data_IF_194415692984
#
_entry.id   IF_194415692984
#
_cell.length_a   1.000
_cell.length_b   1.000
_cell.length_c   1.000
_cell.angle_alpha   90.00
_cell.angle_beta   90.00
_cell.angle_gamma   90.00
#
_symmetry.space_group_name_H-M   'P 1'
#
loop_
_entity.id
_entity.type
_entity.pdbx_description
1 polymer ?
#
# COMPACT_ATOMS: atom_id res chain seq x y z
N UNK A 1 22.50 -20.46 -35.89
CA UNK A 1 21.23 -21.00 -35.10
C UNK A 1 22.07 -21.13 -33.69
N UNK A 2 21.93 -19.95 -32.94
CA UNK A 2 22.49 -20.40 -31.82
C UNK A 2 20.88 -20.40 -30.58
N UNK A 3 20.71 -22.24 -30.41
CA UNK A 3 19.93 -22.12 -29.46
C UNK A 3 20.56 -22.19 -28.02
N UNK A 4 20.46 -20.31 -27.47
CA UNK A 4 20.95 -20.25 -26.27
C UNK A 4 19.05 -20.07 -25.66
N UNK A 5 19.00 -21.29 -25.47
CA UNK A 5 17.98 -21.39 -24.41
C UNK A 5 18.15 -20.93 -23.13
N UNK A 6 17.42 -19.98 -23.15
CA UNK A 6 17.66 -19.01 -21.41
C UNK A 6 17.13 -19.71 -20.49
N UNK A 7 17.45 -20.44 -19.59
CA UNK A 7 17.15 -21.21 -18.82
C UNK A 7 16.65 -20.13 -17.60
N UNK A 8 15.22 -19.51 -17.93
CA UNK A 8 14.55 -18.64 -17.32
C UNK A 8 14.35 -19.31 -15.42
N UNK A 9 14.09 -20.16 -15.36
CA UNK A 9 14.07 -20.57 -13.67
C UNK A 9 15.69 -20.57 -13.32
N UNK A 10 16.48 -20.52 -14.22
CA UNK A 10 17.71 -19.90 -13.34
C UNK A 10 17.93 -18.84 -12.86
N UNK A 11 17.16 -17.80 -13.77
CA UNK A 11 17.33 -16.54 -13.19
C UNK A 11 16.21 -15.79 -12.70
N UNK A 12 14.87 -16.71 -12.42
CA UNK A 12 14.08 -16.55 -11.62
C UNK A 12 14.21 -16.68 -9.72
N UNK A 13 15.58 -18.33 -9.95
CA UNK A 13 15.70 -18.65 -8.92
C UNK A 13 17.08 -17.47 -7.82
N UNK A 14 17.73 -17.01 -9.10
CA UNK A 14 18.40 -16.19 -8.43
C UNK A 14 18.00 -14.39 -8.23
N UNK A 15 17.02 -14.42 -9.15
CA UNK A 15 15.86 -12.98 -8.18
C UNK A 15 15.64 -13.51 -7.11
N UNK A 16 14.65 -14.69 -7.15
CA UNK A 16 14.58 -14.56 -5.59
C UNK A 16 15.59 -14.77 -4.13
N UNK A 17 16.50 -15.48 -4.91
CA UNK A 17 17.80 -15.49 -3.81
C UNK A 17 18.51 -14.12 -3.90
N UNK A 18 18.18 -13.18 -4.05
CA UNK A 18 18.74 -11.65 -4.03
C UNK A 18 18.48 -10.89 -3.92
N UNK A 19 18.62 -9.37 -3.87
CA UNK A 19 18.09 -8.07 -3.90
C UNK A 19 16.95 -7.96 -4.17
N UNK A 20 15.36 -8.60 -4.06
CA UNK A 20 14.19 -8.16 -4.84
C UNK A 20 13.79 -6.99 -5.31
N UNK A 21 13.98 -6.27 -4.10
CA UNK A 21 13.72 -5.19 -4.41
C UNK A 21 14.40 -4.20 -5.01
N UNK A 22 15.39 -3.93 -5.28
CA UNK A 22 16.24 -3.79 -5.92
C UNK A 22 15.57 -4.33 -7.51
N UNK A 23 15.95 -5.07 -7.50
CA UNK A 23 15.88 -6.19 -8.74
C UNK A 23 14.49 -5.89 -9.49
N UNK A 24 13.17 -5.69 -8.75
CA UNK A 24 11.91 -5.14 -9.11
C UNK A 24 12.26 -3.31 -9.95
N UNK A 25 12.97 -3.15 -8.64
CA UNK A 25 13.05 -1.11 -9.24
C UNK A 25 13.28 -1.11 -10.66
N UNK A 26 14.70 -1.68 -11.21
CA UNK A 26 15.77 -1.90 -11.79
C UNK A 26 14.50 -2.59 -13.07
N UNK A 27 14.45 -3.39 -12.83
CA UNK A 27 12.96 -4.21 -14.32
C UNK A 27 12.07 -3.41 -14.32
N UNK A 28 11.03 -2.40 -13.53
CA UNK A 28 10.01 -1.54 -14.06
C UNK A 28 10.93 -0.52 -14.47
N UNK A 29 11.66 0.41 -14.17
CA UNK A 29 12.72 1.13 -15.12
C UNK A 29 13.11 0.62 -16.53
N UNK A 30 13.59 -0.32 -16.99
CA UNK A 30 13.80 -1.09 -18.02
C UNK A 30 12.29 -1.20 -18.72
N UNK A 31 11.21 -1.58 -17.64
CA UNK A 31 9.91 -1.65 -18.58
C UNK A 31 9.02 -0.33 -18.72
N UNK A 32 9.89 0.73 -18.44
CA UNK A 32 9.53 1.93 -18.99
C UNK A 32 8.13 3.21 -18.09
N UNK A 33 8.91 2.59 -16.25
CA UNK A 33 8.21 3.48 -15.28
C UNK A 33 9.50 4.13 -14.62
N UNK A 34 9.30 5.10 -14.80
CA UNK A 34 10.20 6.16 -13.90
C UNK A 34 10.27 6.52 -13.06
N UNK A 35 11.06 6.96 -11.37
CA UNK A 35 10.35 7.20 -10.54
C UNK A 35 10.01 6.35 -9.63
N UNK A 36 9.02 6.67 -9.04
CA UNK A 36 8.31 5.58 -8.33
C UNK A 36 8.38 4.85 -7.65
N UNK A 37 9.34 4.69 -6.86
CA UNK A 37 10.19 3.54 -6.11
C UNK A 37 9.05 3.33 -5.17
N UNK A 38 8.82 3.59 -4.09
CA UNK A 38 7.46 2.84 -3.49
C UNK A 38 6.33 2.66 -3.98
N UNK A 39 5.93 2.84 -5.05
CA UNK A 39 4.50 2.83 -5.69
C UNK A 39 4.67 1.88 -6.51
N UNK A 40 5.82 1.34 -7.23
CA UNK A 40 6.00 -0.04 -8.46
C UNK A 40 6.33 -1.20 -6.82
N UNK A 41 7.23 -0.84 -5.81
CA UNK A 41 7.01 -1.82 -4.83
C UNK A 41 5.61 -2.25 -4.50
N UNK A 42 4.93 -1.24 -3.57
CA UNK A 42 3.76 -1.93 -3.54
C UNK A 42 2.84 -2.41 -4.54
N UNK A 43 2.98 -2.03 -5.62
CA UNK A 43 2.01 -2.28 -7.09
C UNK A 43 2.53 -4.01 -6.91
N UNK A 44 3.55 -4.51 -6.59
CA UNK A 44 4.43 -5.84 -6.88
C UNK A 44 3.57 -6.45 -5.76
N UNK A 45 4.34 -5.97 -4.67
CA UNK A 45 3.70 -6.70 -3.32
C UNK A 45 2.11 -7.00 -3.05
N UNK A 46 1.21 -5.91 -3.65
CA UNK A 46 -0.10 -6.11 -3.90
C UNK A 46 -0.30 -7.35 -4.78
N UNK A 47 0.14 -7.04 -5.82
CA UNK A 47 -0.05 -8.12 -7.02
C UNK A 47 0.39 -9.87 -6.49
N UNK A 48 1.87 -9.85 -5.82
CA UNK A 48 2.45 -10.84 -5.29
C UNK A 48 1.13 -11.70 -3.93
N UNK A 49 1.44 -10.90 -3.11
CA UNK A 49 0.29 -11.36 -2.18
C UNK A 49 -1.36 -11.86 -2.32
N UNK A 50 -1.33 -12.20 -3.67
CA UNK A 50 -2.98 -12.60 -4.03
C UNK A 50 -2.79 -14.20 -3.46
N UNK A 51 -1.37 -14.31 -3.64
CA UNK A 51 -1.16 -15.60 -3.20
C UNK A 51 -1.19 -16.21 -1.24
N UNK A 52 -1.31 -14.89 -0.50
CA UNK A 52 -1.65 -15.42 0.74
C UNK A 52 -3.10 -15.21 0.97
N UNK A 53 -3.66 -15.81 2.49
CA UNK A 53 -4.58 -15.67 2.77
C UNK A 53 -5.50 -13.78 3.20
N UNK A 54 -4.58 -13.09 3.46
CA UNK A 54 -5.24 -11.76 2.91
C UNK A 54 -4.70 -11.33 2.32
N UNK A 55 -4.61 -11.25 1.12
CA UNK A 55 -4.10 -10.35 0.19
C UNK A 55 -4.07 -8.68 0.32
N UNK A 56 -3.21 -7.81 -0.05
CA UNK A 56 -3.19 -6.32 -0.05
C UNK A 56 -3.66 -6.20 -1.51
N UNK A 57 -4.62 -4.91 -0.91
CA UNK A 57 -5.56 -4.18 -2.14
C UNK A 57 -4.60 -3.13 -1.89
N UNK A 58 -4.24 -2.61 -3.35
CA UNK A 58 -4.23 -1.13 -3.99
C UNK A 58 -4.69 -0.31 -4.76
N UNK A 59 -5.12 0.92 -4.36
CA UNK A 59 -6.37 2.06 -5.17
C UNK A 59 -5.22 3.37 -5.21
N UNK A 60 -5.03 3.17 -6.61
CA UNK A 60 -4.01 4.39 -7.00
C UNK A 60 -4.70 6.07 -7.48
N UNK A 61 -4.83 6.59 -6.88
CA UNK A 61 -5.32 8.14 -6.71
C UNK A 61 -4.69 9.30 -7.45
N UNK A 62 -4.93 9.69 -8.52
CA UNK A 62 -4.18 10.81 -9.49
C UNK A 62 -4.88 11.02 -10.85
N UNK A 63 -4.34 12.34 -10.93
CA UNK A 63 -5.22 13.36 -11.84
C UNK A 63 -5.34 12.35 -13.14
N UNK A 64 -6.36 12.93 -14.03
CA UNK A 64 -6.32 12.21 -15.15
C UNK A 64 -4.67 12.44 -16.22
N UNK A 65 -4.34 11.10 -16.58
CA UNK A 65 -2.99 11.46 -17.42
C UNK A 65 -2.17 11.85 -16.61
N UNK A 66 -2.15 11.33 -15.06
CA UNK A 66 -0.76 11.41 -14.66
C UNK A 66 0.27 10.10 -14.44
N UNK A 67 -0.28 9.29 -15.62
CA UNK A 67 0.25 7.58 -15.28
C UNK A 67 -0.16 6.66 -14.45
N UNK A 68 -1.23 6.64 -13.71
CA UNK A 68 -1.74 5.26 -12.96
C UNK A 68 -2.39 4.40 -13.83
N UNK A 69 -2.16 4.65 -15.32
CA UNK A 69 -2.62 3.27 -15.87
C UNK A 69 -1.46 2.44 -16.41
N UNK A 70 -0.36 3.33 -16.59
CA UNK A 70 0.53 2.76 -16.87
C UNK A 70 0.95 2.38 -15.91
N UNK A 71 0.84 2.43 -14.56
CA UNK A 71 1.84 1.60 -13.16
C UNK A 71 1.06 0.55 -13.11
N UNK A 72 -0.28 -0.01 -13.42
CA UNK A 72 -0.96 -0.93 -13.22
C UNK A 72 -0.53 -1.60 -14.16
N UNK A 73 -0.55 -1.19 -15.56
CA UNK A 73 -0.56 -1.91 -16.81
C UNK A 73 0.94 -2.82 -16.75
N UNK A 74 1.79 -2.07 -16.05
CA UNK A 74 3.45 -2.58 -16.42
C UNK A 74 3.45 -3.46 -15.31
N UNK A 75 3.12 -3.62 -13.48
CA UNK A 75 2.73 -4.19 -12.78
C UNK A 75 1.98 -5.63 -13.59
N UNK A 76 0.77 -5.41 -14.09
CA UNK A 76 -0.05 -6.52 -14.46
C UNK A 76 0.77 -7.63 -15.49
N UNK A 77 1.55 -7.21 -16.40
CA UNK A 77 2.57 -7.28 -17.30
C UNK A 77 3.64 -7.98 -16.61
N UNK A 78 4.15 -7.83 -15.51
CA UNK A 78 5.08 -8.68 -14.51
C UNK A 78 4.28 -10.36 -13.79
N UNK A 79 3.16 -9.92 -13.82
CA UNK A 79 2.08 -11.31 -13.00
C UNK A 79 1.71 -12.25 -14.55
N UNK A 80 2.03 -14.00 -14.22
CA UNK A 80 1.64 -14.64 -15.21
C UNK A 80 0.12 -14.71 -15.30
N UNK A 81 -0.11 -14.39 -16.82
CA UNK A 81 -1.62 -14.62 -17.39
C UNK A 81 -2.75 -15.05 -16.71
N UNK A 82 -2.05 -16.16 -16.16
CA UNK A 82 -3.11 -16.73 -15.64
C UNK A 82 -3.83 -16.52 -14.32
N UNK A 83 -2.82 -15.82 -13.35
CA UNK A 83 -3.07 -14.74 -12.22
C UNK A 83 -4.29 -13.28 -12.43
N UNK A 84 -3.56 -13.27 -13.76
CA UNK A 84 -4.28 -11.06 -13.57
C UNK A 84 -5.92 -11.43 -14.83
N UNK A 85 -6.87 -10.65 -14.11
CA UNK A 85 -7.93 -10.27 -14.39
C UNK A 85 -8.31 -8.80 -14.62
N UNK A 86 -8.49 -8.40 -15.56
CA UNK A 86 -8.56 -7.19 -15.92
C UNK A 86 -9.60 -6.48 -16.75
N UNK A 87 -10.22 -5.92 -15.52
CA UNK A 87 -11.69 -5.51 -16.35
C UNK A 87 -11.81 -3.59 -16.27
N UNK A 88 -12.28 -3.31 -17.71
CA UNK A 88 -12.21 -1.85 -17.77
C UNK A 88 -13.33 -0.93 -17.29
N UNK A 89 -14.39 -1.94 -16.80
CA UNK A 89 -15.58 -1.45 -16.15
C UNK A 89 -16.26 -2.82 -15.55
N UNK A 90 -16.88 -2.63 -14.58
CA UNK A 90 -17.48 -3.88 -13.93
C UNK A 90 -18.67 -3.10 -13.27
N UNK A 91 -19.85 -3.97 -13.25
CA UNK A 91 -20.34 -3.47 -12.74
C UNK A 91 -20.78 -4.56 -11.16
N UNK A 92 -21.28 -3.88 -9.79
CA UNK A 92 -21.71 -4.40 -9.04
C UNK A 92 -21.94 -5.91 -9.47
N UNK A 93 -23.07 -6.26 -10.18
CA UNK A 93 -23.62 -7.21 -10.07
C UNK A 93 -22.96 -8.49 -11.32
N UNK A 94 -22.20 -7.67 -11.83
CA UNK A 94 -20.93 -8.49 -12.95
C UNK A 94 -20.25 -9.31 -11.64
N UNK A 95 -19.36 -8.66 -10.76
CA UNK A 95 -18.80 -9.72 -9.96
C UNK A 95 -19.35 -11.05 -9.59
N UNK A 96 -20.73 -11.39 -9.60
CA UNK A 96 -21.39 -12.59 -8.79
C UNK A 96 -21.40 -13.17 -10.23
N UNK A 97 -21.53 -13.07 -11.27
CA UNK A 97 -21.06 -13.74 -11.86
C UNK A 97 -19.89 -14.10 -12.26
N UNK A 98 -18.76 -14.30 -11.96
CA UNK A 98 -17.26 -14.00 -12.15
C UNK A 98 -16.85 -15.79 -11.85
N UNK A 99 -16.30 -16.23 -11.84
CA UNK A 99 -15.41 -17.49 -11.54
C UNK A 99 -14.61 -17.07 -9.97
N UNK A 100 -14.38 -18.27 -9.65
CA UNK A 100 -13.34 -18.20 -8.74
C UNK A 100 -12.71 -16.42 -8.91
N UNK A 101 -12.10 -16.31 -7.56
CA UNK A 101 -10.89 -15.32 -8.05
C UNK A 101 -9.91 -15.34 -7.01
N UNK A 102 -9.77 -16.73 -6.49
CA UNK A 102 -8.80 -16.73 -5.66
C UNK A 102 -7.13 -16.93 -6.27
N UNK A 103 -6.36 -16.58 -5.78
CA UNK A 103 -4.86 -16.45 -6.32
C UNK A 103 -4.98 -15.03 -7.57
N UNK A 104 -5.93 -14.38 -8.26
CA UNK A 104 -5.99 -13.45 -8.71
C UNK A 104 -5.65 -12.12 -8.57
N UNK A 105 -5.17 -11.64 -9.07
CA UNK A 105 -5.26 -10.13 -9.44
C UNK A 105 -6.23 -9.62 -9.96
N UNK A 106 -7.46 -8.58 -9.41
CA UNK A 106 -8.26 -8.21 -9.63
C UNK A 106 -7.82 -6.91 -10.20
N UNK A 107 -7.32 -6.49 -11.39
CA UNK A 107 -7.39 -4.79 -11.68
C UNK A 107 -8.40 -4.39 -12.32
N UNK A 108 -8.71 -3.12 -11.92
CA UNK A 108 -10.01 -1.75 -12.26
C UNK A 108 -9.46 -1.22 -12.78
N UNK A 109 -9.55 -0.82 -13.45
CA UNK A 109 -9.78 0.76 -14.40
C UNK A 109 -10.61 1.68 -14.01
N UNK A 110 -10.68 2.96 -13.84
CA UNK A 110 -11.30 4.25 -13.95
C UNK A 110 -12.65 3.64 -13.23
N UNK A 111 -11.99 3.48 -11.81
CA UNK A 111 -13.59 3.27 -10.40
C UNK A 111 -14.42 4.19 -10.48
N UNK A 112 -13.81 5.11 -10.65
CA UNK A 112 -14.59 6.65 -10.81
C UNK A 112 -15.78 7.13 -11.23
N UNK A 113 -16.45 5.70 -12.06
CA UNK A 113 -17.65 5.84 -12.78
C UNK A 113 -18.45 4.80 -11.71
N UNK A 114 -17.54 3.43 -11.02
CA UNK A 114 -18.13 2.53 -10.29
C UNK A 114 -18.82 2.92 -8.90
N UNK A 115 -19.79 3.72 -8.30
CA UNK A 115 -20.44 3.47 -6.99
C UNK A 115 -19.55 2.70 -6.55
N UNK A 116 -18.91 3.15 -5.67
CA UNK A 116 -18.73 2.14 -4.03
C UNK A 116 -18.72 0.97 -3.88
N UNK A 117 -18.60 0.26 -4.70
CA UNK A 117 -19.30 -1.06 -5.19
C UNK A 117 -19.42 -2.10 -3.28
N UNK A 118 -20.47 -1.98 -3.10
CA UNK A 118 -20.71 -3.22 -2.19
C UNK A 118 -20.04 -4.64 -2.24
N UNK A 119 -20.26 -4.93 -3.20
CA UNK A 119 -19.44 -6.33 -3.42
C UNK A 119 -17.73 -6.67 -3.82
N UNK A 120 -17.48 -5.36 -3.60
CA UNK A 120 -15.82 -5.38 -3.56
C UNK A 120 -15.67 -5.53 -1.93
N UNK A 121 -16.21 -4.61 -1.42
CA UNK A 121 -16.12 -4.55 0.30
C UNK A 121 -16.24 -5.95 0.44
N UNK A 122 -17.43 -6.36 0.72
CA UNK A 122 -17.85 -7.96 1.02
C UNK A 122 -16.12 -9.05 0.57
N UNK A 123 -16.27 -9.03 -0.87
CA UNK A 123 -15.11 -9.91 -1.31
C UNK A 123 -13.94 -9.92 -0.49
N UNK A 124 -14.08 -8.57 -0.02
CA UNK A 124 -12.34 -8.26 0.94
C UNK A 124 -12.63 -8.93 2.59
N UNK A 125 -13.78 -8.36 2.29
CA UNK A 125 -14.23 -9.06 4.02
C UNK A 125 -14.57 -10.50 4.63
N UNK A 126 -15.24 -10.66 3.83
CA UNK A 126 -15.73 -12.12 3.81
C UNK A 126 -15.16 -13.33 3.17
N UNK A 127 -14.58 -12.77 2.22
CA UNK A 127 -13.25 -13.78 1.63
C UNK A 127 -14.31 -14.30 -0.06
N UNK A 128 -15.61 -13.89 0.05
CA UNK A 128 -16.43 -14.41 -0.76
C UNK A 128 -18.26 -13.63 -1.25
N UNK A 129 -18.51 -14.01 -2.69
CA UNK A 129 -19.68 -13.24 -2.68
C UNK A 129 -20.66 -14.08 -3.28
N UNK A 130 -21.87 -14.31 -2.02
CA UNK A 130 -22.94 -15.45 -2.34
C UNK A 130 -24.39 -14.46 -3.06
N UNK A 131 -24.61 -14.98 -3.62
CA UNK A 131 -26.26 -13.81 -4.09
C UNK A 131 -27.47 -15.32 -4.47
N UNK A 132 -28.69 -15.22 -3.44
CA UNK A 132 -29.86 -15.68 -4.07
C UNK A 132 -30.46 -15.43 -4.96
N UNK A 133 -30.96 -15.48 -6.01
CA UNK A 133 -32.17 -15.21 -6.80
C UNK A 133 -32.90 -15.79 -6.90
N UNK A 134 -33.92 -15.13 -7.38
CA UNK A 134 -35.57 -15.86 -8.43
C UNK A 134 -35.83 -15.71 -9.56
N UNK A 135 -35.68 -16.37 -10.65
CA UNK A 135 -36.08 -16.30 -11.97
C UNK A 135 -36.91 -17.42 -12.49
N UNK A 136 -37.82 -17.42 -12.87
CA UNK A 136 -38.98 -17.98 -13.77
C UNK A 136 -39.49 -19.43 -12.42
N UNK A 137 -39.55 -18.72 -11.46
CA UNK A 137 -40.10 -19.68 -10.12
C UNK A 137 -38.99 -20.14 -9.81
N UNK A 138 -37.85 -20.64 -9.96
CA UNK A 138 -36.74 -21.20 -9.58
C UNK A 138 -35.86 -20.30 -9.06
N UNK A 139 -35.30 -21.07 -6.90
CA UNK A 139 -33.81 -20.60 -7.06
C UNK A 139 -32.94 -20.57 -7.99
N UNK A 140 -31.73 -19.50 -8.33
CA UNK A 140 -30.54 -19.40 -8.97
C UNK A 140 -29.60 -18.72 -7.32
N UNK A 141 -28.99 -19.94 -7.12
CA UNK A 141 -27.46 -19.74 -6.21
C UNK A 141 -26.50 -19.26 -6.91
N UNK A 142 -25.71 -17.99 -6.85
CA UNK A 142 -24.27 -17.90 -7.40
C UNK A 142 -23.29 -17.65 -6.32
N UNK A 143 -21.89 -18.10 -5.95
CA UNK A 143 -20.89 -18.02 -5.40
C UNK A 143 -19.29 -17.54 -6.03
N UNK A 144 -18.75 -16.82 -5.36
CA UNK A 144 -17.49 -16.88 -6.40
C UNK A 144 -16.42 -16.64 -4.89
N UNK A 145 -15.94 -17.45 -5.14
CA UNK A 145 -14.53 -16.99 -3.77
C UNK A 145 -13.71 -16.11 -4.01
N UNK A 146 -13.39 -15.77 -3.01
CA UNK A 146 -12.83 -14.45 -3.10
C UNK A 146 -11.42 -14.63 -2.51
N UNK A 147 -10.27 -13.82 -1.61
CA UNK A 147 -8.53 -14.07 -1.90
C UNK A 147 -8.05 -13.59 -3.17
N UNK A 148 -8.63 -12.75 -3.57
CA UNK A 148 -7.59 -12.07 -4.76
C UNK A 148 -7.17 -10.77 -4.37
N UNK A 149 -6.01 -10.62 -4.62
CA UNK A 149 -5.60 -8.94 -4.77
C UNK A 149 -6.54 -8.20 -5.40
N UNK A 150 -6.73 -6.36 -5.40
CA UNK A 150 -7.32 -6.12 -5.93
C UNK A 150 -6.62 -4.88 -6.20
N UNK A 151 -6.92 -4.27 -7.32
CA UNK A 151 -5.79 -3.33 -8.06
C UNK A 151 -6.24 -2.22 -8.87
N UNK A 152 -6.93 -1.39 -7.79
CA UNK A 152 -8.14 -0.24 -8.72
C UNK A 152 -7.16 1.54 -8.54
N UNK A 153 -7.50 1.84 -9.83
CA UNK A 153 -7.45 3.37 -9.99
C UNK A 153 -8.29 4.73 -10.26
N UNK A 154 -8.48 5.33 -9.26
CA UNK A 154 -9.70 6.12 -9.36
C UNK A 154 -8.64 7.74 -9.78
N UNK A 155 -9.30 8.84 -10.27
CA UNK A 155 -9.75 10.25 -10.35
C UNK A 155 -10.09 10.50 -9.13
N UNK A 156 -11.34 10.61 -8.55
CA UNK A 156 -11.96 10.86 -7.51
C UNK A 156 -11.54 10.88 -5.96
N UNK A 157 -10.62 11.96 -5.33
CA UNK A 157 -10.07 12.26 -4.40
C UNK A 157 -11.17 11.56 -2.74
N UNK A 158 -12.64 12.10 -3.30
CA UNK A 158 -13.61 11.61 -2.65
C UNK A 158 -13.53 10.07 -2.21
N UNK A 159 -12.55 9.63 -1.41
CA UNK A 159 -12.48 7.88 -1.06
C UNK A 159 -13.30 7.97 0.34
N UNK A 160 -14.44 6.54 0.44
CA UNK A 160 -14.88 6.41 1.15
C UNK A 160 -14.41 5.80 2.20
N UNK A 161 -14.53 6.34 3.74
CA UNK A 161 -13.33 5.46 4.84
C UNK A 161 -13.63 3.76 4.88
N UNK A 162 -14.59 3.40 4.57
CA UNK A 162 -14.73 2.08 4.51
C UNK A 162 -13.60 1.03 3.66
N UNK A 163 -13.45 2.21 2.30
CA UNK A 163 -13.14 1.20 1.62
C UNK A 163 -11.37 2.30 1.70
N UNK A 164 -10.94 3.30 2.47
CA UNK A 164 -9.70 3.58 2.75
C UNK A 164 -9.20 2.56 3.76
N UNK A 165 -10.26 1.95 4.96
CA UNK A 165 -9.30 0.73 5.58
C UNK A 165 -9.03 -0.39 5.09
N UNK A 166 -9.61 -0.61 3.51
CA UNK A 166 -9.20 -2.09 3.19
C UNK A 166 -8.48 -1.87 1.96
N UNK A 167 -7.93 -0.42 1.45
CA UNK A 167 -6.57 -0.18 0.70
C UNK A 167 -5.66 0.35 1.00
N UNK A 168 -4.34 0.39 0.41
CA UNK A 168 -3.39 1.02 0.16
C UNK A 168 -3.71 2.38 -0.88
N UNK A 169 -3.61 3.47 -0.56
CA UNK A 169 -3.78 4.36 -1.26
C UNK A 169 -2.47 5.20 -1.96
N UNK A 170 -2.37 4.93 -3.51
CA UNK A 170 -1.08 5.39 -3.98
C UNK A 170 -1.60 6.71 -4.56
N UNK A 171 -0.69 7.78 -4.16
CA UNK A 171 -0.28 8.94 -5.10
C UNK A 171 0.49 8.81 -5.98
N UNK A 172 0.80 9.25 -7.62
CA UNK A 172 1.52 9.64 -8.50
C UNK A 172 2.48 10.95 -8.50
N UNK A 173 3.53 10.40 -8.41
CA UNK A 173 4.21 11.83 -8.19
C UNK A 173 3.73 12.84 -9.87
N UNK A 174 3.06 13.97 -9.58
CA UNK A 174 2.74 14.91 -10.93
C UNK A 174 4.29 15.86 -10.63
N UNK A 175 4.98 16.10 -10.21
CA UNK A 175 5.78 17.18 -10.23
C UNK A 175 6.84 16.94 -11.57
N UNK A 176 7.12 18.89 -11.34
CA UNK A 176 7.74 19.57 -12.79
C UNK A 176 8.68 18.26 -13.20
N UNK A 177 9.72 17.89 -12.46
CA UNK A 177 10.91 16.83 -12.24
C UNK A 177 10.56 15.73 -12.87
N UNK A 178 9.78 14.96 -11.97
CA UNK A 178 9.14 13.57 -12.42
C UNK A 178 8.45 13.61 -14.10
N UNK A 179 7.87 14.69 -14.50
CA UNK A 179 7.15 15.35 -16.24
C UNK A 179 8.29 15.07 -16.71
N UNK A 180 9.30 15.53 -16.29
CA UNK A 180 10.98 15.53 -17.29
C UNK A 180 11.33 14.38 -17.63
N UNK A 181 11.51 13.59 -16.48
CA UNK A 181 12.14 12.49 -16.50
C UNK A 181 11.52 11.51 -17.55
N UNK A 182 9.89 11.72 -17.40
CA UNK A 182 8.94 10.76 -18.07
C UNK A 182 9.12 10.88 -19.75
N UNK A 183 9.15 12.17 -19.95
CA UNK A 183 9.04 13.06 -21.60
C UNK A 183 10.73 12.48 -21.84
N UNK A 184 11.60 12.45 -20.76
CA UNK A 184 12.69 12.14 -21.84
C UNK A 184 13.33 10.53 -22.46
N UNK A 185 12.41 9.32 -21.32
CA UNK A 185 12.00 8.60 -21.54
C UNK A 185 11.68 7.96 -22.69
N UNK A 186 10.43 8.43 -22.82
CA UNK A 186 9.65 8.73 -23.75
C UNK A 186 10.17 8.60 -25.09
N UNK A 187 10.80 9.64 -25.09
CA UNK A 187 11.90 9.91 -26.22
C UNK A 187 12.61 9.46 -26.68
N UNK A 188 13.59 8.66 -25.92
CA UNK A 188 14.51 7.70 -25.95
C UNK A 188 13.80 6.50 -26.38
N UNK A 189 12.96 6.01 -25.63
CA UNK A 189 12.02 4.87 -26.39
C UNK A 189 11.96 5.00 -27.56
N UNK A 190 11.76 5.59 -28.56
CA UNK A 190 11.30 6.07 -29.81
C UNK A 190 13.34 6.41 -30.98
N UNK A 191 14.24 6.01 -30.14
CA UNK A 191 15.42 5.73 -30.49
C UNK A 191 15.96 4.91 -31.16
N UNK A 192 16.68 4.23 -31.89
CA UNK A 192 17.88 3.19 -31.92
C UNK A 192 17.98 2.55 -30.93
N UNK A 193 18.71 3.25 -29.95
CA UNK A 193 19.20 2.78 -28.63
C UNK A 193 17.90 2.25 -28.14
N UNK A 194 16.90 2.82 -27.78
CA UNK A 194 15.45 2.34 -27.35
C UNK A 194 14.64 1.09 -27.99
N UNK A 195 14.98 0.81 -29.28
CA UNK A 195 14.89 -0.26 -29.67
C UNK A 195 15.33 -1.62 -29.45
N UNK A 196 16.65 -1.60 -29.43
CA UNK A 196 17.65 -2.51 -28.64
C UNK A 196 17.07 -3.46 -27.44
N UNK A 197 16.44 -2.25 -26.59
CA UNK A 197 16.21 -2.32 -25.03
C UNK A 197 14.44 -3.47 -24.99
N UNK A 198 13.99 -3.47 -26.71
CA UNK A 198 12.93 -4.55 -26.31
C UNK A 198 13.17 -5.91 -26.41
N UNK A 199 13.46 -6.47 -27.02
CA UNK A 199 14.53 -7.76 -26.51
C UNK A 199 14.35 -8.53 -24.98
N UNK A 200 15.54 -7.18 -24.50
CA UNK A 200 15.44 -7.18 -22.82
C UNK A 200 14.03 -7.46 -21.76
N UNK A 201 13.18 -6.47 -22.60
CA UNK A 201 11.53 -6.49 -21.96
C UNK A 201 10.86 -7.86 -21.94
N UNK A 202 11.22 -8.61 -22.67
CA UNK A 202 10.41 -10.35 -23.23
C UNK A 202 11.36 -11.20 -22.34
N UNK A 203 12.29 -10.57 -21.50
CA UNK A 203 13.34 -11.47 -21.17
C UNK A 203 13.05 -11.22 -19.50
N UNK A 204 12.60 -10.27 -19.10
CA UNK A 204 12.42 -9.11 -18.15
C UNK A 204 10.82 -9.77 -17.52
N UNK A 205 9.81 -10.00 -18.32
CA UNK A 205 8.25 -10.27 -17.95
C UNK A 205 8.73 -11.30 -17.62
N UNK A 206 9.47 -12.82 -18.31
CA UNK A 206 9.68 -14.46 -18.40
C UNK A 206 10.02 -14.50 -17.36
N UNK A 207 11.05 -13.61 -16.73
CA UNK A 207 12.02 -14.07 -15.15
C UNK A 207 10.85 -13.82 -14.40
N UNK A 208 10.18 -12.68 -14.23
CA UNK A 208 9.12 -12.52 -13.28
C UNK A 208 7.89 -13.43 -13.34
N UNK A 209 7.21 -13.69 -14.25
CA UNK A 209 6.53 -14.98 -14.52
C UNK A 209 6.77 -15.88 -13.52
N UNK A 210 8.04 -16.80 -14.28
CA UNK A 210 8.83 -17.77 -13.89
C UNK A 210 8.97 -17.63 -11.78
N UNK A 211 9.49 -16.26 -11.55
CA UNK A 211 9.47 -16.06 -10.50
C UNK A 211 8.57 -16.35 -9.40
N UNK A 212 7.23 -15.99 -9.86
CA UNK A 212 5.65 -15.02 -9.41
C UNK A 212 5.31 -16.78 -9.33
N UNK A 213 5.64 -18.38 -10.81
CA UNK A 213 5.06 -19.65 -9.75
C UNK A 213 5.88 -19.85 -9.14
N UNK A 214 7.62 -19.52 -8.85
CA UNK A 214 7.89 -20.57 -7.59
C UNK A 214 7.60 -20.52 -6.57
N UNK A 215 6.73 -19.25 -5.95
CA UNK A 215 6.12 -18.63 -4.71
C UNK A 215 5.32 -19.91 -4.65
N UNK A 216 5.30 -20.34 -3.24
CA UNK A 216 4.61 -21.43 -2.51
C UNK A 216 3.93 -20.73 -1.36
N UNK A 217 2.47 -20.85 -1.37
CA UNK A 217 1.13 -20.02 -0.45
C UNK A 217 1.71 -20.66 1.11
N UNK A 218 3.53 -20.21 1.40
CA UNK A 218 3.32 -20.32 2.78
C UNK A 218 2.44 -19.35 3.80
N UNK A 219 2.01 -19.94 5.24
CA UNK A 219 1.86 -19.30 6.26
C UNK A 219 3.09 -18.09 6.63
N UNK A 220 2.91 -17.00 7.12
CA UNK A 220 3.58 -16.25 7.36
C UNK A 220 3.52 -16.13 9.15
N UNK A 221 4.46 -16.09 9.63
CA UNK A 221 4.48 -16.03 11.44
C UNK A 221 5.30 -14.62 11.46
N UNK A 222 4.29 -13.53 12.34
CA UNK A 222 5.14 -12.66 12.56
C UNK A 222 6.03 -12.25 13.99
N UNK A 223 6.92 -13.15 14.20
CA UNK A 223 7.73 -13.09 15.95
C UNK A 223 7.48 -11.85 16.52
N UNK A 224 8.07 -11.01 15.97
CA UNK A 224 7.87 -9.35 16.30
C UNK A 224 6.36 -8.90 16.54
N UNK A 225 5.22 -8.92 16.47
CA UNK A 225 3.71 -8.42 15.98
C UNK A 225 3.73 -7.99 17.10
N UNK A 226 3.95 -8.16 18.42
CA UNK A 226 3.71 -7.46 19.92
C UNK A 226 4.94 -6.21 19.99
N UNK A 227 5.63 -6.53 19.12
CA UNK A 227 6.95 -5.48 19.24
C UNK A 227 6.16 -4.11 18.42
N UNK A 228 5.75 -4.51 17.38
CA UNK A 228 4.97 -3.77 16.15
C UNK A 228 3.63 -3.30 16.57
N UNK A 229 3.68 -2.35 17.48
CA UNK A 229 2.29 -1.61 18.00
C UNK A 229 2.32 -0.03 17.81
N UNK A 230 0.83 0.51 17.29
CA UNK A 230 0.80 1.72 17.48
C UNK A 230 0.27 1.89 19.31
N UNK A 231 0.18 3.40 19.18
CA UNK A 231 -0.40 3.73 20.54
C UNK A 231 -1.91 3.51 20.58
N UNK A 232 -2.02 2.95 21.58
CA UNK A 232 -3.78 2.59 21.88
C UNK A 232 -4.85 3.37 21.84
N UNK A 233 -4.23 4.61 21.86
CA UNK A 233 -4.91 5.74 22.38
C UNK A 233 -5.72 6.37 20.94
N UNK A 234 -5.59 5.95 19.88
CA UNK A 234 -6.02 6.74 18.23
C UNK A 234 -7.45 5.02 17.24
N UNK A 235 -8.05 5.22 17.47
CA UNK A 235 -9.36 5.15 16.54
C UNK A 235 -8.76 4.41 15.15
N UNK A 236 -8.07 4.95 14.86
CA UNK A 236 -7.32 5.20 13.36
C UNK A 236 -6.07 3.88 13.31
N UNK A 237 -5.26 3.54 14.49
CA UNK A 237 -4.50 2.64 14.46
C UNK A 237 -5.18 1.24 14.60
N UNK A 238 -6.44 1.51 15.03
CA UNK A 238 -7.03 0.16 14.89
C UNK A 238 -7.19 -0.48 13.63
N UNK A 239 -7.33 0.40 12.63
CA UNK A 239 -7.32 0.09 11.22
C UNK A 239 -5.81 0.03 10.11
N UNK A 240 -4.84 0.71 11.00
CA UNK A 240 -3.66 1.10 10.40
C UNK A 240 -2.71 -0.38 11.29
N UNK A 241 -2.88 -0.97 12.49
CA UNK A 241 -2.50 -1.76 12.54
C UNK A 241 -1.97 -3.16 11.83
N UNK A 242 -3.64 -3.38 11.30
CA UNK A 242 -3.63 -4.95 10.71
C UNK A 242 -3.09 -4.37 9.24
N UNK A 243 -2.79 -2.88 8.92
CA UNK A 243 -2.49 -3.05 7.62
C UNK A 243 -0.61 -3.27 7.63
N UNK A 244 -0.22 -2.73 8.68
CA UNK A 244 0.97 -2.70 8.66
C UNK A 244 1.60 -3.96 8.78
N UNK A 245 0.96 -5.00 10.08
CA UNK A 245 1.06 -5.86 10.10
C UNK A 245 1.21 -7.00 9.04
N UNK A 246 0.40 -7.01 7.93
CA UNK A 246 0.10 -7.61 6.70
C UNK A 246 0.86 -7.30 5.92
N UNK A 247 1.32 -5.91 5.87
CA UNK A 247 2.80 -5.21 5.05
C UNK A 247 3.70 -6.17 5.22
N UNK A 248 4.22 -5.95 6.57
CA UNK A 248 5.47 -6.78 6.70
C UNK A 248 5.53 -8.65 6.37
N UNK A 249 4.01 -8.77 6.45
CA UNK A 249 3.83 -9.91 6.15
C UNK A 249 4.16 -10.67 4.69
N UNK A 250 3.44 -9.79 3.73
CA UNK A 250 3.86 -9.68 2.38
C UNK A 250 5.04 -9.24 1.84
N UNK A 251 6.04 -8.60 2.37
CA UNK A 251 7.63 -8.75 2.29
C UNK A 251 8.10 -9.89 2.85
N UNK A 252 7.81 -10.34 3.86
CA UNK A 252 8.04 -11.57 4.53
C UNK A 252 8.07 -12.45 3.20
N UNK A 253 6.59 -12.89 2.81
CA UNK A 253 6.12 -13.42 1.99
C UNK A 253 7.09 -13.48 0.68
N UNK A 254 7.10 -12.00 -0.14
CA UNK A 254 7.86 -11.75 -0.97
C UNK A 254 9.24 -12.23 -1.20
N UNK A 255 9.64 -12.22 0.10
CA UNK A 255 11.39 -12.76 0.31
C UNK A 255 11.19 -14.27 0.55
N UNK A 256 10.47 -15.05 0.85
CA UNK A 256 10.08 -16.69 0.91
C UNK A 256 11.32 -17.74 0.66
N UNK A 257 11.94 -17.04 -0.66
CA UNK A 257 13.06 -18.05 -0.86
C UNK A 257 14.48 -17.97 -0.22
N UNK A 258 14.40 -16.62 0.57
CA UNK A 258 15.28 -16.22 1.30
C UNK A 258 15.46 -17.04 3.13
N UNK A 259 14.43 -17.38 3.07
CA UNK A 259 13.65 -17.61 4.01
C UNK A 259 13.71 -19.01 4.82
N UNK A 260 14.81 -19.48 5.92
CA UNK A 260 14.11 -20.91 6.70
C UNK A 260 12.64 -21.36 6.49
N UNK A 261 12.38 -22.59 5.88
CA UNK A 261 11.35 -23.07 5.99
C UNK A 261 11.17 -24.01 7.58
N UNK A 262 9.60 -23.51 7.90
CA UNK A 262 9.61 -24.58 9.64
C UNK A 262 8.39 -24.75 9.29
N UNK A 263 8.09 -26.02 10.08
CA UNK A 263 6.71 -26.41 10.22
C UNK A 263 6.52 -27.23 11.22
N UNK A 264 5.18 -26.37 11.53
CA UNK A 264 4.66 -26.15 13.06
C UNK A 264 3.25 -27.23 12.81
N UNK A 265 3.04 -28.32 13.14
CA UNK A 265 1.97 -29.17 13.54
C UNK A 265 1.67 -29.63 12.04
N UNK A 266 2.44 -29.67 11.15
CA UNK A 266 2.05 -30.25 9.41
C UNK A 266 1.56 -28.74 8.69
N UNK A 267 1.58 -27.44 9.62
CA UNK A 267 1.71 -26.37 8.73
C UNK A 267 2.80 -25.91 8.69
N UNK A 268 3.36 -26.00 6.98
CA UNK A 268 4.66 -25.19 6.51
C UNK A 268 4.47 -23.48 6.55
N UNK A 269 5.51 -23.08 7.25
CA UNK A 269 5.68 -21.52 7.75
C UNK A 269 7.11 -20.71 7.52
N UNK A 270 6.94 -19.56 6.98
CA UNK A 270 8.32 -18.67 7.24
C UNK A 270 7.93 -17.23 8.11
N UNK A 271 8.97 -16.89 8.74
CA UNK A 271 8.74 -15.89 9.53
C UNK A 271 9.68 -15.00 9.17
N UNK A 272 8.45 -13.46 9.61
CA UNK A 272 9.18 -11.89 9.32
C UNK A 272 10.11 -11.76 10.38
N UNK A 273 11.47 -11.82 9.47
CA UNK A 273 12.43 -11.06 9.52
C UNK A 273 12.57 -9.19 10.19
N UNK A 274 13.67 -8.85 10.22
CA UNK A 274 14.13 -7.64 11.15
C UNK A 274 13.73 -6.86 9.73
N UNK A 275 14.99 -7.29 8.55
CA UNK A 275 15.15 -7.08 7.56
C UNK A 275 13.75 -6.50 6.97
N UNK A 276 12.59 -7.35 6.96
CA UNK A 276 11.86 -7.15 6.27
C UNK A 276 10.58 -6.07 6.86
N UNK A 277 10.75 -5.83 8.08
CA UNK A 277 10.28 -5.09 9.15
C UNK A 277 10.64 -3.69 8.71
N UNK A 278 11.88 -3.48 8.40
CA UNK A 278 12.83 -2.10 7.99
C UNK A 278 12.10 -1.88 6.45
N UNK A 279 12.26 -2.97 5.44
CA UNK A 279 11.39 -2.40 4.31
C UNK A 279 9.98 -2.33 4.31
N UNK A 280 9.27 -2.61 5.33
CA UNK A 280 7.82 -2.11 5.27
C UNK A 280 7.76 -1.23 5.99
N UNK A 281 8.47 -0.79 7.20
CA UNK A 281 8.28 0.58 7.60
C UNK A 281 9.19 1.69 6.78
N UNK A 282 10.00 1.26 5.64
CA UNK A 282 10.47 2.29 4.26
C UNK A 282 9.24 2.63 3.63
N UNK A 283 8.50 1.47 3.12
CA UNK A 283 7.37 1.78 2.57
C UNK A 283 6.16 2.35 2.57
N UNK A 284 5.68 1.66 4.16
CA UNK A 284 4.65 2.50 5.01
C UNK A 284 4.75 3.63 5.52
N UNK A 285 5.94 4.51 5.86
CA UNK A 285 5.90 5.88 5.72
C UNK A 285 5.58 6.92 5.00
N UNK A 286 6.18 6.07 3.60
CA UNK A 286 5.89 7.05 2.30
C UNK A 286 3.86 7.15 1.96
N UNK A 287 3.08 5.89 2.52
CA UNK A 287 2.03 5.46 2.27
C UNK A 287 0.86 6.30 3.78
N UNK A 288 1.57 6.04 4.80
CA UNK A 288 0.61 6.23 6.26
C UNK A 288 1.27 7.31 6.76
N UNK A 289 2.34 7.69 6.35
CA UNK A 289 3.17 8.53 7.21
C UNK A 289 2.42 9.77 6.87
N UNK A 290 2.58 10.67 8.00
CA UNK A 290 2.70 12.00 7.96
C UNK A 290 3.72 12.90 7.56
N UNK A 291 2.88 13.94 6.42
CA UNK A 291 4.34 14.98 5.95
C UNK A 291 3.94 15.88 7.09
N UNK A 292 4.95 16.67 7.59
CA UNK A 292 4.75 17.93 8.36
C UNK A 292 4.72 18.73 6.96
N UNK A 293 4.91 18.54 5.78
CA UNK A 293 4.62 19.43 4.85
C UNK A 293 3.27 20.22 4.75
N UNK A 294 2.21 18.83 4.85
CA UNK A 294 0.72 19.25 4.72
C UNK A 294 0.18 20.05 6.02
N UNK A 295 1.12 20.42 6.90
CA UNK A 295 0.67 21.34 7.84
C UNK A 295 0.90 23.25 7.51
N UNK A 296 0.28 23.57 7.90
CA UNK A 296 0.15 25.16 7.61
C UNK A 296 1.27 25.51 8.24
N UNK A 297 2.38 26.53 7.79
CA UNK A 297 3.26 27.04 8.99
C UNK A 297 2.82 27.95 10.27
N UNK A 298 1.81 28.04 10.72
CA UNK A 298 1.77 28.46 12.09
C UNK A 298 1.37 26.73 12.50
N UNK A 299 0.91 25.94 12.26
CA UNK A 299 0.66 24.66 12.67
C UNK A 299 2.02 23.99 13.44
N UNK A 300 3.06 24.20 12.11
CA UNK A 300 4.46 23.33 12.33
C UNK A 300 4.86 24.41 13.63
N UNK A 301 4.99 25.53 13.82
CA UNK A 301 5.12 26.15 14.70
C UNK A 301 5.03 26.10 15.88
N UNK A 302 3.57 25.69 16.12
CA UNK A 302 3.29 25.66 17.03
C UNK A 302 3.47 23.76 17.85
N UNK A 303 3.84 22.92 16.58
CA UNK A 303 4.00 21.71 16.94
C UNK A 303 5.91 21.77 17.86
N UNK A 304 6.52 22.51 16.99
CA UNK A 304 7.97 22.91 17.72
C UNK A 304 7.99 23.32 18.75
N UNK A 305 6.65 24.20 19.04
CA UNK A 305 6.71 24.83 20.30
C UNK A 305 5.69 23.95 21.87
N UNK A 306 5.56 22.93 21.23
CA UNK A 306 4.59 21.81 21.86
C UNK A 306 5.78 20.94 22.16
N UNK A 307 7.14 21.19 21.53
CA UNK A 307 8.40 20.18 21.51
C UNK A 307 9.03 20.72 22.60
N UNK A 308 9.38 21.72 22.54
CA UNK A 308 10.02 22.76 23.44
C UNK A 308 9.33 22.83 25.19
N UNK A 309 8.07 23.15 24.98
CA UNK A 309 7.33 22.56 26.35
C UNK A 309 7.98 21.23 26.93
N UNK A 310 8.70 20.44 26.61
CA UNK A 310 8.99 18.79 27.03
C UNK A 310 8.17 18.41 28.00
N UNK A 311 6.77 18.22 27.57
CA UNK A 311 5.75 17.45 28.07
C UNK A 311 4.92 16.80 27.32
N UNK A 312 4.72 15.99 27.56
CA UNK A 312 3.26 14.90 26.64
C UNK A 312 2.43 15.09 26.99
N UNK A 313 1.78 15.59 27.90
CA UNK A 313 0.28 16.05 28.38
C UNK A 313 0.62 17.71 28.64
N UNK A 314 -0.63 18.33 28.27
CA UNK A 314 -1.02 19.29 27.99
C UNK A 314 -2.40 20.13 28.24
N UNK A 315 -2.51 21.28 28.35
CA UNK A 315 -4.25 22.11 28.44
C UNK A 315 -3.48 23.55 27.46
N UNK A 316 -4.83 23.40 27.09
CA UNK A 316 -5.02 25.05 26.31
C UNK A 316 -4.20 25.77 27.08
N UNK A 317 -4.36 26.19 27.96
CA UNK A 317 -4.77 27.25 29.18
C UNK A 317 -2.56 26.89 29.34
N UNK A 318 -1.81 25.56 29.50
CA UNK A 318 -0.57 26.02 29.59
C UNK A 318 0.15 26.43 28.45
N UNK A 319 -0.23 26.14 27.44
CA UNK A 319 -0.28 26.07 25.79
C UNK A 319 0.03 27.76 25.32
N UNK A 320 -1.27 28.77 25.79
CA UNK A 320 -1.34 29.72 25.68
C UNK A 320 -0.06 30.40 26.63
N UNK A 321 0.11 30.22 27.82
CA UNK A 321 1.03 31.07 28.70
C UNK A 321 1.88 30.52 28.42
N UNK A 322 2.27 29.86 27.54
CA UNK A 322 3.82 29.06 26.75
C UNK A 322 4.45 29.68 25.70
N UNK A 323 3.56 29.82 25.19
CA UNK A 323 3.33 30.14 23.62
C UNK A 323 3.31 31.87 23.46
N UNK A 324 2.61 32.29 24.62
CA UNK A 324 1.82 33.90 24.38
C UNK A 324 0.24 33.40 23.28
N UNK A 325 -0.04 33.09 22.29
CA UNK A 325 -0.74 32.61 21.84
C UNK A 325 -2.36 33.30 21.58
N UNK A 326 -2.90 33.55 21.33
CA UNK A 326 -4.46 33.65 21.46
C UNK A 326 -5.13 32.79 21.30
N UNK A 327 -6.48 32.52 21.76
CA UNK A 327 -7.48 31.58 22.27
C UNK A 327 -7.59 30.90 20.82
N UNK A 328 -8.26 31.74 19.94
CA UNK A 328 -8.42 31.14 18.63
C UNK A 328 -7.36 31.10 17.78
N UNK A 329 -6.07 31.67 17.80
CA UNK A 329 -5.09 31.12 16.94
C UNK A 329 -4.59 29.78 17.54
N UNK A 330 -4.57 29.65 18.86
CA UNK A 330 -3.95 27.90 19.46
C UNK A 330 -5.12 26.99 18.84
N UNK A 331 -7.02 27.18 18.97
CA UNK A 331 -7.83 26.60 18.50
C UNK A 331 -7.61 26.72 17.24
N UNK A 332 -7.58 27.06 16.20
CA UNK A 332 -6.89 26.72 14.77
C UNK A 332 -6.00 25.81 14.59
N UNK A 333 -4.84 26.01 15.37
CA UNK A 333 -3.61 25.14 14.57
C UNK A 333 -3.63 23.73 15.60
N UNK A 334 -3.98 24.34 16.84
CA UNK A 334 -4.33 23.31 17.90
C UNK A 334 -5.40 21.94 16.76
N UNK A 335 -6.41 22.33 16.71
CA UNK A 335 -7.33 21.35 15.46
C UNK A 335 -6.68 20.93 14.63
N UNK A 336 -6.25 21.73 13.93
CA UNK A 336 -5.07 21.19 12.64
C UNK A 336 -3.94 19.80 13.28
N UNK A 337 -3.64 20.00 14.32
CA UNK A 337 -2.41 19.29 14.81
C UNK A 337 -3.38 17.81 15.37
N UNK A 338 -4.78 17.94 15.93
CA UNK A 338 -5.09 16.60 15.89
C UNK A 338 -5.76 16.40 14.85
N UNK A 339 -6.69 17.05 14.13
CA UNK A 339 -6.86 16.42 12.14
C UNK A 339 -5.64 15.64 11.91
N UNK A 340 -4.10 15.70 12.22
CA UNK A 340 -3.04 15.17 11.78
C UNK A 340 -2.56 13.85 13.08
N UNK A 341 -3.52 13.73 14.09
CA UNK A 341 -3.62 13.27 15.35
C UNK A 341 -1.95 13.36 15.42
N UNK A 342 -1.01 14.46 15.28
CA UNK A 342 0.02 14.78 16.19
C UNK A 342 -0.56 15.06 17.51
N UNK A 343 -0.90 15.49 17.76
CA UNK A 343 -1.88 15.47 19.25
C UNK A 343 -3.42 14.85 19.83
N UNK A 344 -3.47 14.27 20.24
CA UNK A 344 -4.66 13.94 20.68
C UNK A 344 -5.48 14.44 21.87
N UNK A 345 -6.88 14.65 21.79
CA UNK A 345 -7.54 15.57 23.15
C UNK A 345 -7.68 14.08 24.15
N UNK A 346 -7.13 13.79 25.45
CA UNK A 346 -7.85 12.82 26.23
C UNK A 346 -9.02 13.23 27.00
N UNK A 347 -9.54 12.12 27.62
CA UNK A 347 -10.66 12.37 27.63
C UNK A 347 -10.70 12.49 29.56
N UNK A 348 -11.82 13.58 30.02
CA UNK A 348 -10.93 13.47 31.56
C UNK A 348 -12.23 13.45 31.97
N UNK A 349 -12.40 13.06 33.57
CA UNK A 349 -13.33 13.12 34.27
C UNK A 349 -14.28 13.96 34.30
N UNK A 350 -15.72 14.19 34.50
CA UNK A 350 -16.56 15.00 35.01
C UNK A 350 -15.73 16.22 35.70
N UNK A 351 -15.87 17.77 35.54
CA UNK A 351 -15.09 18.50 36.26
C UNK A 351 -13.18 18.90 36.21
N UNK A 352 -13.03 17.99 34.93
CA UNK A 352 -11.86 18.68 34.66
C UNK A 352 -11.48 19.15 33.24
N UNK A 353 -10.51 20.14 32.67
CA UNK A 353 -10.21 20.57 32.18
C UNK A 353 -9.49 19.68 31.60
N UNK A 354 -10.03 19.97 30.15
CA UNK A 354 -9.92 18.60 28.67
C UNK A 354 -7.66 19.01 28.51
N UNK A 355 -7.58 17.90 28.79
CA UNK A 355 -5.85 17.72 28.63
C UNK A 355 -6.18 17.10 26.87
N UNK A 356 -4.95 17.19 26.74
CA UNK A 356 -4.35 17.30 25.02
C UNK A 356 -2.59 16.26 24.94
N UNK A 357 -2.80 15.27 24.46
CA UNK A 357 -1.26 14.73 24.69
C UNK A 357 -0.59 14.69 23.03
N UNK A 358 0.99 15.20 23.23
CA UNK A 358 1.72 15.20 21.97
C UNK A 358 2.30 13.49 22.15
N UNK A 359 1.79 12.99 20.52
CA UNK A 359 2.29 12.08 19.86
C UNK A 359 3.88 11.77 19.33
N UNK A 360 3.88 13.26 18.64
CA UNK A 360 5.27 13.76 18.02
C UNK A 360 6.63 13.76 18.44
N UNK A 361 7.48 12.96 18.41
CA UNK A 361 8.84 13.32 19.20
C UNK A 361 9.83 13.69 18.16
N UNK A 362 9.43 14.30 17.21
CA UNK A 362 10.67 15.21 16.41
C UNK A 362 11.15 14.46 14.67
N UNK A 363 10.52 13.49 14.77
CA UNK A 363 10.48 12.75 13.69
C UNK A 363 10.16 13.87 11.98
N UNK A 364 10.59 13.31 10.72
CA UNK A 364 10.28 13.66 9.42
C UNK A 364 10.57 15.59 9.30
N UNK A 365 11.86 15.80 10.20
CA UNK A 365 12.64 16.90 9.88
C UNK A 365 13.58 17.25 8.63
N UNK A 366 13.63 16.49 8.01
CA UNK A 366 14.44 16.19 6.68
C UNK A 366 13.02 16.14 5.72
N UNK A 367 11.47 16.40 6.21
CA UNK A 367 10.89 16.80 5.46
C UNK A 367 10.07 15.36 4.56
N UNK A 368 10.73 14.37 5.31
CA UNK A 368 10.13 13.11 4.61
C UNK A 368 8.85 12.72 5.48
N UNK A 369 7.85 11.83 4.87
CA UNK A 369 6.81 11.15 5.64
C UNK A 369 7.58 10.43 7.01
N UNK A 370 6.47 10.43 8.37
CA UNK A 370 7.03 9.22 8.98
C UNK A 370 5.29 8.92 9.71
N UNK A 371 5.94 7.34 10.14
CA UNK A 371 5.03 6.90 11.34
C UNK A 371 4.85 7.16 12.23
N UNK A 372 3.73 8.12 12.60
CA UNK A 372 3.87 8.08 14.71
C UNK A 372 3.56 6.79 15.26
N UNK A 373 4.22 6.91 16.69
CA UNK A 373 3.93 6.29 17.54
C UNK A 373 4.18 4.56 17.25
N UNK A 374 4.98 4.54 16.10
CA UNK A 374 5.64 2.99 15.56
C UNK A 374 7.19 2.96 16.32
N UNK A 375 7.23 2.02 17.00
CA UNK A 375 8.11 1.75 17.84
C UNK A 375 9.09 0.70 17.28
N UNK A 376 10.00 0.64 16.04
CA UNK A 376 10.44 -0.40 15.70
C UNK A 376 11.76 -1.28 16.71
#
# INVERSE_FOLDING_TARGET
MNAIQWNYDDYAIQMGSGDLFQTILEDYETLGVTGEEHNKLMCYLAATSRLMDNPLNILVLSSSGAGKSTLQDKTLKLMPPESVIRASAITDKALFYMKSLKNKLLALEEAAGVKDTYAIRTLISEGYLAQETVSGGQGQSRYVEGGCSIFQTTTNPEINPETKSRFFILGVDESREQTRRILAMQRKSHTLEGLKDQSDKEGIIRKHHSFQRLLEPYAVVNPYAEELFYEDDRLQARRDQPKFLNLCNAVAFLNQMKKPLKNYNGIDYIEVSREDIQQATELASELLGISLDDLSLPARNLLQLLLKMNRKTFTRTEVMNHTGWTKTRLHIHLTELIEMELVLPESTKKNQLQTYKLFYNGEGQDGRRFLLGLRP
#
